data_IF_777773525575
#
_entry.id   IF_777773525575
#
_cell.length_a   1.000
_cell.length_b   1.000
_cell.length_c   1.000
_cell.angle_alpha   90.00
_cell.angle_beta   90.00
_cell.angle_gamma   90.00
#
_symmetry.space_group_name_H-M   'P 1'
#
loop_
_entity.id
_entity.type
_entity.pdbx_description
1 polymer ?
#
# COMPACT_ATOMS: atom_id res chain seq x y z
N UNK A 1 -58.83 16.54 -16.81
CA UNK A 1 -59.05 18.03 -16.73
C UNK A 1 -58.85 18.48 -15.33
N UNK A 2 -58.32 19.23 -15.03
CA UNK A 2 -58.59 19.83 -13.78
C UNK A 2 -57.31 19.83 -12.71
N UNK A 3 -57.06 20.67 -12.13
CA UNK A 3 -55.87 20.94 -11.22
C UNK A 3 -55.54 21.45 -9.98
N UNK A 4 -54.48 21.32 -9.21
CA UNK A 4 -54.27 21.66 -7.54
C UNK A 4 -54.14 20.87 -6.68
N UNK A 5 -52.48 20.46 -6.22
CA UNK A 5 -51.88 21.51 -5.52
C UNK A 5 -51.95 21.64 -4.33
N UNK A 6 -50.95 20.88 -3.49
CA UNK A 6 -50.71 21.11 -2.05
C UNK A 6 -51.17 21.34 -0.90
N UNK A 7 -51.16 20.34 0.28
CA UNK A 7 -50.05 20.28 1.30
C UNK A 7 -50.37 20.82 2.84
N UNK A 8 -49.96 20.30 3.52
CA UNK A 8 -49.72 20.58 4.62
C UNK A 8 -50.34 20.59 6.32
N UNK A 9 -49.60 19.71 6.73
CA UNK A 9 -49.11 19.39 8.70
C UNK A 9 -50.23 19.96 9.54
N UNK A 10 -50.09 19.67 10.60
CA UNK A 10 -49.92 20.10 11.90
C UNK A 10 -50.26 18.79 12.58
N UNK A 11 -49.82 18.55 14.25
CA UNK A 11 -48.71 18.84 14.91
C UNK A 11 -49.09 19.12 16.26
N UNK A 12 -49.74 18.69 17.58
CA UNK A 12 -49.68 19.03 18.84
C UNK A 12 -48.68 18.00 19.83
N UNK A 13 -48.03 19.21 20.22
CA UNK A 13 -47.53 19.00 21.54
C UNK A 13 -47.98 19.16 22.69
N UNK A 14 -47.80 19.05 24.24
CA UNK A 14 -47.47 19.44 25.25
C UNK A 14 -47.03 18.53 26.46
N UNK A 15 -46.60 19.10 26.81
CA UNK A 15 -45.70 18.21 28.80
C UNK A 15 -46.65 18.87 30.11
N UNK A 16 -45.85 18.11 31.09
CA UNK A 16 -45.90 18.47 32.22
C UNK A 16 -45.56 17.80 33.49
N UNK A 17 -44.34 18.69 34.49
CA UNK A 17 -43.56 18.50 35.02
C UNK A 17 -43.87 18.87 36.50
N UNK A 18 -42.86 18.41 37.67
CA UNK A 18 -43.05 18.80 39.11
C UNK A 18 -43.64 18.18 40.37
N UNK A 19 -42.62 17.17 40.40
CA UNK A 19 -42.28 17.59 42.30
C UNK A 19 -42.92 17.52 43.42
N UNK A 20 -42.49 16.40 44.38
CA UNK A 20 -42.84 16.64 46.01
C UNK A 20 -41.66 15.44 46.82
N UNK A 21 -41.49 16.49 47.74
CA UNK A 21 -39.87 16.48 49.07
C UNK A 21 -40.40 14.49 49.69
N UNK A 22 -38.80 14.64 49.62
CA UNK A 22 -38.33 14.16 50.80
C UNK A 22 -38.38 12.99 52.26
N UNK A 23 -37.75 11.75 52.11
CA UNK A 23 -37.28 11.21 53.13
C UNK A 23 -36.48 10.20 52.96
N UNK A 24 -35.01 10.19 53.35
CA UNK A 24 -34.12 8.86 53.41
C UNK A 24 -34.55 7.38 53.88
N UNK A 25 -34.31 6.81 53.09
CA UNK A 25 -34.16 5.37 53.44
C UNK A 25 -33.16 4.56 52.41
N UNK A 26 -32.07 4.36 52.97
CA UNK A 26 -30.97 3.53 52.10
C UNK A 26 -31.59 1.96 52.58
N UNK A 27 -31.37 1.50 50.93
CA UNK A 27 -31.64 0.30 50.93
C UNK A 27 -30.19 -0.21 49.83
N UNK A 28 -29.50 -0.92 50.10
CA UNK A 28 -27.88 -1.38 49.76
C UNK A 28 -28.69 -3.03 49.21
N UNK A 29 -27.97 -3.06 48.07
CA UNK A 29 -27.28 -4.44 47.28
C UNK A 29 -28.53 -4.67 45.69
N UNK A 30 -28.24 -5.00 44.98
CA UNK A 30 -26.50 -5.66 44.31
C UNK A 30 -26.28 -5.26 42.84
N UNK A 31 -25.12 -5.32 42.21
CA UNK A 31 -25.07 -5.63 40.94
C UNK A 31 -25.26 -6.36 40.38
N UNK A 32 -25.86 -6.59 38.88
CA UNK A 32 -25.44 -7.46 38.27
C UNK A 32 -25.30 -6.99 36.63
N UNK A 33 -23.94 -6.96 36.96
CA UNK A 33 -23.64 -6.99 35.37
C UNK A 33 -23.72 -7.62 34.34
N UNK A 34 -24.60 -7.81 33.48
CA UNK A 34 -25.42 -8.79 32.42
C UNK A 34 -24.20 -7.80 31.50
N UNK A 35 -22.95 -8.61 30.99
CA UNK A 35 -22.18 -8.51 29.90
C UNK A 35 -22.53 -9.29 29.04
N UNK A 36 -22.82 -8.70 27.99
CA UNK A 36 -23.14 -8.93 26.63
C UNK A 36 -22.10 -9.15 26.07
N UNK A 37 -22.36 -10.68 25.70
CA UNK A 37 -21.46 -11.97 24.89
C UNK A 37 -21.86 -11.56 23.32
N UNK A 38 -20.61 -10.59 22.88
CA UNK A 38 -20.90 -10.61 21.68
C UNK A 38 -19.11 -10.72 20.93
N UNK A 39 -19.22 -12.16 21.24
CA UNK A 39 -18.07 -13.01 20.67
C UNK A 39 -17.75 -12.16 19.14
N UNK A 40 -17.32 -11.03 18.81
CA UNK A 40 -16.60 -10.86 17.58
C UNK A 40 -15.95 -11.52 17.57
N UNK A 41 -15.70 -11.98 15.90
CA UNK A 41 -14.62 -12.34 14.91
C UNK A 41 -13.23 -11.56 15.24
N UNK A 42 -12.47 -11.71 15.89
CA UNK A 42 -11.55 -10.18 15.72
C UNK A 42 -9.83 -10.89 16.29
N UNK A 43 -9.72 -12.79 15.58
CA UNK A 43 -8.68 -13.28 15.57
C UNK A 43 -8.03 -13.22 14.19
N UNK A 44 -8.59 -12.67 13.08
CA UNK A 44 -7.69 -13.01 12.66
C UNK A 44 -7.19 -11.39 11.60
N UNK A 45 -7.62 -10.05 11.84
CA UNK A 45 -7.02 -8.69 11.65
C UNK A 45 -5.87 -8.29 12.27
N UNK A 46 -5.62 -9.03 13.63
CA UNK A 46 -4.99 -8.86 14.21
C UNK A 46 -3.54 -9.71 13.45
N UNK A 47 -3.76 -10.89 13.10
CA UNK A 47 -2.29 -11.59 12.65
C UNK A 47 -2.45 -10.97 11.24
N UNK A 48 -3.03 -10.60 10.06
CA UNK A 48 -2.32 -9.70 9.10
C UNK A 48 -2.11 -8.76 9.09
N UNK A 49 -2.11 -7.75 10.12
CA UNK A 49 -1.96 -6.46 10.90
C UNK A 49 -0.30 -6.89 11.51
N UNK A 50 0.24 -7.95 11.97
CA UNK A 50 1.50 -8.34 12.71
C UNK A 50 2.34 -9.36 11.76
N UNK A 51 1.79 -9.50 10.64
CA UNK A 51 2.83 -10.32 9.47
C UNK A 51 2.50 -8.98 8.32
N UNK A 52 2.44 -7.77 8.60
CA UNK A 52 2.67 -6.49 7.38
C UNK A 52 3.60 -5.92 8.23
N UNK A 53 3.36 -5.46 9.44
CA UNK A 53 5.15 -5.08 10.51
C UNK A 53 5.76 -5.96 10.68
N UNK A 54 5.32 -7.10 10.47
CA UNK A 54 6.78 -8.24 11.05
C UNK A 54 8.13 -8.44 9.88
N UNK A 55 9.06 -8.24 10.76
CA UNK A 55 9.82 -8.87 9.94
C UNK A 55 10.90 -8.20 8.48
N UNK A 56 10.82 -7.29 8.77
CA UNK A 56 11.85 -6.02 8.02
C UNK A 56 13.15 -5.95 9.14
N UNK A 57 13.91 -5.63 7.92
CA UNK A 57 15.20 -5.87 8.40
C UNK A 57 15.59 -4.28 8.72
N UNK A 58 15.94 -3.81 10.09
CA UNK A 58 16.49 -2.15 10.29
C UNK A 58 17.40 -1.68 9.10
N UNK A 59 17.46 -0.32 9.29
CA UNK A 59 18.85 0.63 8.39
C UNK A 59 18.78 0.16 7.22
N UNK A 60 18.07 -0.89 6.30
CA UNK A 60 18.50 -1.58 4.90
C UNK A 60 18.75 -0.20 4.45
N UNK A 61 19.83 0.30 3.61
CA UNK A 61 20.07 0.90 2.39
C UNK A 61 19.70 1.04 1.06
N UNK A 62 19.35 1.90 -0.02
CA UNK A 62 19.29 1.75 -0.91
C UNK A 62 20.47 1.22 -2.10
N UNK A 63 21.97 1.93 -0.99
CA UNK A 63 22.64 0.94 -2.02
C UNK A 63 23.23 -0.77 -1.28
N UNK A 64 22.86 -0.86 0.06
CA UNK A 64 23.13 -2.28 0.05
C UNK A 64 21.93 -3.09 -0.68
N UNK A 65 20.73 -2.50 -1.12
CA UNK A 65 19.62 -3.72 -1.45
C UNK A 65 20.12 -3.47 -2.97
N UNK A 66 20.63 -2.65 -3.84
CA UNK A 66 21.24 -2.42 -5.03
C UNK A 66 22.30 -3.12 -5.06
N UNK A 67 22.74 -3.63 -4.69
CA UNK A 67 24.26 -4.55 -4.82
C UNK A 67 23.74 -6.14 -4.24
N UNK A 68 22.84 -6.48 -3.46
CA UNK A 68 21.57 -7.56 -3.03
C UNK A 68 21.68 -8.31 -4.17
N UNK A 69 20.54 -7.45 -4.82
CA UNK A 69 19.78 -7.78 -6.38
C UNK A 69 20.00 -7.43 -7.53
N UNK A 70 21.20 -6.77 -7.78
CA UNK A 70 21.85 -6.80 -8.63
C UNK A 70 21.49 -5.41 -9.88
N UNK A 71 20.68 -4.47 -8.96
CA UNK A 71 20.00 -3.71 -9.22
C UNK A 71 20.88 -2.32 -9.10
N UNK A 72 21.49 -1.79 -10.53
CA UNK A 72 22.22 -0.22 -10.19
C UNK A 72 21.07 0.84 -10.14
N UNK A 73 21.82 1.66 -9.09
CA UNK A 73 20.71 2.83 -8.93
C UNK A 73 21.43 4.11 -9.73
N UNK A 74 21.04 4.82 -10.55
CA UNK A 74 21.57 5.52 -11.71
C UNK A 74 21.84 6.68 -10.32
N UNK A 75 23.13 7.70 -11.22
CA UNK A 75 23.34 8.76 -10.06
C UNK A 75 22.41 9.80 -10.11
N UNK A 76 21.80 10.52 -10.98
CA UNK A 76 20.68 11.09 -11.07
C UNK A 76 19.80 10.67 -9.93
N UNK A 77 19.72 9.50 -9.70
CA UNK A 77 18.31 9.18 -8.72
C UNK A 77 18.18 9.85 -7.71
N UNK A 78 16.68 10.44 -7.28
CA UNK A 78 16.36 10.83 -6.00
C UNK A 78 15.82 10.26 -5.06
N UNK A 79 14.81 10.85 -4.17
CA UNK A 79 13.99 10.04 -3.31
C UNK A 79 14.31 8.19 -2.90
N UNK A 80 15.44 8.13 -2.71
CA UNK A 80 16.39 6.64 -3.08
C UNK A 80 15.81 5.93 -1.21
N UNK A 81 14.63 4.98 -1.68
CA UNK A 81 14.29 4.30 -0.50
C UNK A 81 14.32 3.13 -0.23
N UNK A 82 14.60 1.91 -0.05
CA UNK A 82 14.66 0.35 0.59
C UNK A 82 14.38 0.20 1.83
N UNK A 83 13.97 -1.46 1.68
CA UNK A 83 13.17 -2.17 2.36
C UNK A 83 13.73 -3.96 2.41
N UNK A 84 14.13 -4.52 3.07
CA UNK A 84 14.32 -5.94 2.96
C UNK A 84 13.38 -6.78 3.99
N UNK A 85 12.18 -7.31 3.28
CA UNK A 85 11.43 -7.96 4.19
C UNK A 85 11.83 -9.57 4.22
N UNK A 86 11.83 -10.29 6.05
CA UNK A 86 12.18 -11.85 5.84
C UNK A 86 11.37 -12.59 5.98
N UNK A 87 11.30 -13.63 5.24
CA UNK A 87 9.78 -13.91 4.68
C UNK A 87 10.20 -15.93 4.71
N UNK A 88 9.38 -16.77 5.32
CA UNK A 88 9.28 -18.06 5.68
C UNK A 88 9.78 -18.42 4.69
N UNK A 89 9.76 -18.33 3.23
CA UNK A 89 10.44 -19.12 1.81
C UNK A 89 11.40 -18.58 1.51
N UNK A 90 11.00 -17.16 0.82
CA UNK A 90 11.76 -16.47 0.32
C UNK A 90 12.12 -14.79 0.68
N UNK A 91 13.16 -13.78 0.74
CA UNK A 91 13.18 -13.05 1.35
C UNK A 91 12.47 -11.70 0.34
N UNK A 92 12.03 -10.82 0.46
CA UNK A 92 11.36 -9.66 -0.36
C UNK A 92 12.24 -8.38 -0.07
N UNK A 93 13.03 -8.24 -1.26
CA UNK A 93 12.96 -6.55 -1.54
C UNK A 93 12.74 -5.73 -2.18
N UNK A 94 12.43 -4.47 -1.46
CA UNK A 94 11.48 -3.47 -2.03
C UNK A 94 12.47 -2.46 -2.31
N UNK A 95 12.90 -1.47 -3.76
CA UNK A 95 13.56 -0.71 -3.72
C UNK A 95 12.60 0.18 -4.39
N UNK A 96 12.77 1.83 -4.38
CA UNK A 96 12.06 3.05 -4.97
C UNK A 96 13.04 4.39 -5.19
N UNK A 97 13.09 4.59 -6.46
CA UNK A 97 14.07 5.72 -6.34
C UNK A 97 13.26 6.74 -7.68
N UNK A 98 13.24 8.55 -7.59
CA UNK A 98 12.80 9.26 -8.40
C UNK A 98 14.19 9.55 -9.63
N UNK A 99 13.73 9.75 -10.88
CA UNK A 99 14.47 9.86 -11.75
C UNK A 99 13.62 11.59 -12.52
N UNK A 100 14.09 12.37 -13.39
CA UNK A 100 14.00 12.83 -14.66
C UNK A 100 13.41 11.80 -15.66
N UNK A 101 12.05 11.89 -16.52
CA UNK A 101 11.24 10.94 -17.37
C UNK A 101 12.38 10.34 -18.55
N UNK A 102 13.23 11.27 -19.24
CA UNK A 102 14.13 11.12 -20.18
C UNK A 102 15.01 9.82 -19.50
N UNK A 103 15.50 10.48 -18.26
CA UNK A 103 16.62 9.30 -17.27
C UNK A 103 16.19 8.02 -17.09
N UNK A 104 15.13 7.76 -16.72
CA UNK A 104 14.19 6.61 -16.30
C UNK A 104 13.99 6.11 -17.71
N UNK A 105 13.49 6.24 -19.02
CA UNK A 105 13.04 5.61 -20.35
C UNK A 105 14.63 5.25 -20.90
N UNK A 106 15.48 5.82 -20.51
CA UNK A 106 17.13 5.50 -21.19
C UNK A 106 17.65 4.54 -19.99
N UNK A 107 17.29 4.53 -18.70
CA UNK A 107 17.49 3.39 -17.24
C UNK A 107 16.96 2.12 -18.05
N UNK A 108 15.39 2.35 -18.08
CA UNK A 108 14.79 0.72 -18.63
C UNK A 108 14.81 0.09 -19.49
N UNK A 109 15.30 0.92 -20.88
CA UNK A 109 15.38 0.51 -22.18
C UNK A 109 16.93 0.09 -22.27
N UNK A 110 17.75 0.07 -21.66
CA UNK A 110 18.86 -0.74 -20.90
C UNK A 110 18.93 -1.36 -20.23
N UNK A 111 17.88 -1.85 -19.56
CA UNK A 111 17.76 -3.17 -18.23
C UNK A 111 16.77 -3.90 -19.44
N UNK A 112 15.57 -3.79 -19.91
CA UNK A 112 14.92 -5.01 -20.62
C UNK A 112 15.30 -5.06 -22.19
N UNK A 113 15.13 -6.47 -22.31
CA UNK A 113 15.78 -7.11 -23.71
C UNK A 113 15.38 -5.95 -24.83
N UNK A 114 15.73 -6.14 -25.61
CA UNK A 114 15.64 -4.85 -27.08
C UNK A 114 14.57 -5.73 -27.11
N UNK A 115 13.06 -4.68 -28.03
CA UNK A 115 12.33 -5.19 -28.52
C UNK A 115 11.49 -6.33 -27.57
N UNK A 116 11.80 -6.33 -25.97
CA UNK A 116 10.68 -6.16 -24.96
C UNK A 116 10.34 -4.76 -24.12
N UNK A 117 9.21 -4.58 -24.20
CA UNK A 117 8.68 -3.45 -23.96
C UNK A 117 7.56 -3.80 -22.54
N UNK A 118 8.02 -2.46 -21.41
CA UNK A 118 7.40 -2.79 -20.68
C UNK A 118 5.98 -2.35 -20.50
N UNK A 119 4.78 -3.08 -20.25
CA UNK A 119 3.28 -3.02 -20.51
C UNK A 119 2.76 -1.92 -19.86
N UNK A 120 1.67 -1.36 -19.99
CA UNK A 120 0.74 -0.65 -18.98
C UNK A 120 0.11 -1.54 -18.06
N UNK A 121 -0.71 -0.74 -16.91
CA UNK A 121 -1.09 -1.77 -16.20
C UNK A 121 -2.63 -2.17 -16.57
N UNK A 122 -3.17 -3.01 -17.04
CA UNK A 122 -4.08 -3.74 -17.78
C UNK A 122 -4.54 -4.63 -16.40
N UNK A 123 -4.67 -5.13 -15.74
CA UNK A 123 -5.30 -5.63 -14.12
C UNK A 123 -5.23 -4.84 -12.93
N UNK A 124 -5.06 -3.54 -12.56
CA UNK A 124 -5.13 -3.28 -11.59
C UNK A 124 -5.48 -3.82 -10.77
N UNK A 125 -4.89 -3.58 -9.03
CA UNK A 125 -5.29 -4.22 -7.80
C UNK A 125 -6.45 -3.08 -7.39
N UNK A 126 -7.44 -3.66 -6.41
CA UNK A 126 -8.14 -2.76 -5.78
C UNK A 126 -7.28 -1.85 -4.66
N UNK A 127 -7.33 -0.60 -4.79
CA UNK A 127 -7.18 0.38 -3.98
C UNK A 127 -6.57 -0.12 -2.31
N UNK A 128 -7.22 -0.77 -1.67
CA UNK A 128 -6.10 -1.56 -0.23
C UNK A 128 -5.43 -2.61 -0.40
N UNK A 129 -5.20 -3.07 -1.36
CA UNK A 129 -4.63 -4.02 -2.09
C UNK A 129 -3.07 -3.69 -0.52
N UNK A 130 -2.66 -4.70 0.19
CA UNK A 130 -1.79 -4.96 1.01
C UNK A 130 -0.84 -6.23 0.89
N UNK A 131 0.34 -6.29 -0.51
CA UNK A 131 1.27 -7.67 -0.31
C UNK A 131 2.20 -7.75 0.49
N UNK A 132 2.32 -8.74 1.22
CA UNK A 132 3.34 -8.83 2.11
C UNK A 132 4.72 -8.63 1.43
N UNK A 133 5.56 -7.50 1.58
CA UNK A 133 6.32 -6.75 1.33
C UNK A 133 6.27 -5.58 0.36
N UNK A 134 5.05 -5.26 0.58
CA UNK A 134 4.81 -3.66 -0.30
C UNK A 134 5.56 -2.86 0.03
N UNK A 135 5.03 -1.71 -1.21
CA UNK A 135 5.85 -0.23 -1.00
C UNK A 135 5.46 0.32 0.29
N UNK A 136 4.41 -0.45 0.57
CA UNK A 136 3.40 1.17 1.87
C UNK A 136 4.55 0.92 3.06
N UNK A 137 5.47 0.14 3.22
CA UNK A 137 6.43 0.03 3.93
C UNK A 137 7.51 1.25 3.90
N UNK A 138 7.47 1.77 3.21
CA UNK A 138 8.60 2.78 2.96
C UNK A 138 7.22 4.55 2.49
N UNK A 139 5.87 3.76 3.25
CA UNK A 139 5.24 5.21 2.45
C UNK A 139 5.46 6.00 1.42
N UNK A 140 4.90 4.59 0.54
CA UNK A 140 4.79 4.63 -0.89
C UNK A 140 3.10 3.75 -1.16
N UNK A 141 2.82 4.12 -2.08
CA UNK A 141 1.60 3.70 -2.76
C UNK A 141 2.07 2.35 -3.41
N UNK A 142 1.33 1.44 -3.60
CA UNK A 142 1.56 -0.06 -4.51
C UNK A 142 1.49 0.43 -5.65
N UNK A 143 2.65 0.13 -6.21
CA UNK A 143 2.48 0.26 -8.26
C UNK A 143 1.43 -0.94 -8.25
N UNK A 144 0.87 -1.64 -7.75
CA UNK A 144 0.00 -2.48 -8.51
C UNK A 144 -1.16 -1.98 -8.64
N UNK A 145 -1.20 -1.10 -8.00
CA UNK A 145 -2.93 -0.11 -7.93
C UNK A 145 -2.89 1.20 -8.73
N UNK A 146 -1.75 1.13 -9.44
CA UNK A 146 -2.06 2.52 -10.00
C UNK A 146 -2.32 2.33 -11.72
N UNK A 147 -2.90 3.24 -12.04
CA UNK A 147 -3.96 3.21 -13.38
C UNK A 147 -3.04 3.82 -14.57
N UNK A 148 -3.11 5.56 -14.42
CA UNK A 148 -2.30 5.97 -15.00
C UNK A 148 -0.83 5.81 -15.14
N UNK A 149 -0.16 6.84 -16.37
CA UNK A 149 1.11 6.66 -16.22
C UNK A 149 1.48 5.86 -15.80
N UNK A 150 1.62 4.71 -15.66
CA UNK A 150 2.15 3.23 -15.42
C UNK A 150 2.62 2.40 -16.05
N UNK A 151 3.83 1.50 -16.30
CA UNK A 151 4.24 0.71 -17.10
C UNK A 151 5.08 -0.02 -16.07
N UNK A 152 5.28 -1.46 -16.36
CA UNK A 152 6.02 -2.74 -15.49
C UNK A 152 6.00 -3.95 -16.52
N UNK A 153 7.31 -4.40 -16.00
CA UNK A 153 7.79 -5.35 -16.88
C UNK A 153 8.93 -6.20 -15.49
N UNK A 154 9.04 -7.43 -15.70
CA UNK A 154 9.70 -8.30 -15.05
C UNK A 154 10.93 -8.77 -15.76
N UNK A 155 12.56 -9.04 -14.99
CA UNK A 155 13.26 -9.61 -15.45
C UNK A 155 14.93 -10.43 -15.07
N UNK A 156 14.98 -11.40 -15.63
CA UNK A 156 15.40 -12.22 -14.58
C UNK A 156 17.24 -12.60 -15.37
N UNK A 157 17.99 -12.77 -14.49
CA UNK A 157 19.40 -12.77 -15.10
C UNK A 157 20.14 -13.47 -16.01
N UNK A 158 19.01 -14.63 -16.87
CA UNK A 158 19.21 -15.47 -17.54
C UNK A 158 19.68 -14.98 -18.88
N UNK A 159 21.34 -14.92 -19.13
CA UNK A 159 21.97 -14.42 -20.36
C UNK A 159 21.82 -12.72 -20.45
N UNK A 160 21.03 -12.12 -19.98
CA UNK A 160 21.12 -10.70 -20.11
C UNK A 160 22.06 -10.07 -20.45
N UNK A 161 22.36 -10.00 -21.85
CA UNK A 161 23.48 -9.00 -22.28
C UNK A 161 23.04 -7.33 -22.15
N UNK A 162 22.06 -6.77 -21.87
CA UNK A 162 21.68 -5.44 -21.88
C UNK A 162 22.78 -4.60 -20.98
N UNK A 163 23.05 -3.24 -20.99
CA UNK A 163 23.60 -2.63 -20.42
C UNK A 163 23.89 -2.64 -18.80
N UNK A 164 22.21 -2.41 -18.97
CA UNK A 164 21.74 -2.80 -16.66
C UNK A 164 21.54 -4.85 -16.33
N UNK A 165 20.87 -5.06 -17.17
CA UNK A 165 20.66 -6.40 -17.07
C UNK A 165 21.38 -7.48 -16.79
N UNK A 166 22.73 -7.38 -17.36
CA UNK A 166 23.89 -8.24 -16.83
C UNK A 166 24.43 -8.05 -15.76
N UNK A 167 23.62 -7.09 -14.67
CA UNK A 167 24.22 -6.85 -13.60
C UNK A 167 23.23 -7.70 -12.47
N UNK A 168 22.16 -8.26 -13.01
CA UNK A 168 21.07 -8.71 -12.31
C UNK A 168 21.41 -9.71 -11.69
N UNK A 169 21.23 -9.81 -10.18
CA UNK A 169 21.48 -10.90 -9.36
C UNK A 169 20.37 -11.76 -9.20
N UNK A 170 19.17 -11.29 -8.78
CA UNK A 170 17.65 -12.43 -8.74
C UNK A 170 17.14 -11.39 -9.89
N UNK A 171 15.68 -12.03 -9.99
CA UNK A 171 14.36 -12.03 -10.77
C UNK A 171 13.88 -10.68 -10.31
N UNK A 172 13.29 -9.83 -11.25
CA UNK A 172 12.71 -8.56 -10.44
C UNK A 172 11.72 -8.16 -11.08
N UNK A 173 10.75 -7.26 -10.59
CA UNK A 173 9.21 -6.89 -11.39
C UNK A 173 9.89 -5.61 -10.96
N UNK A 174 9.97 -4.55 -12.04
CA UNK A 174 10.24 -3.33 -12.15
C UNK A 174 8.81 -2.80 -12.26
N UNK A 175 8.74 -1.53 -12.34
CA UNK A 175 7.44 -0.42 -12.31
C UNK A 175 7.95 0.71 -12.34
N UNK A 176 7.50 1.44 -13.40
CA UNK A 176 7.90 3.08 -13.39
C UNK A 176 6.59 4.11 -13.80
N UNK A 177 6.37 4.49 -13.07
CA UNK A 177 5.46 5.44 -12.79
C UNK A 177 5.45 7.17 -13.04
N UNK A 178 4.94 7.52 -13.84
CA UNK A 178 5.00 9.04 -14.15
C UNK A 178 4.03 10.01 -13.42
N UNK A 179 4.60 10.84 -12.31
CA UNK A 179 4.46 11.46 -11.08
C UNK A 179 3.60 12.46 -11.93
N UNK A 180 4.03 13.36 -13.07
CA UNK A 180 3.97 14.83 -13.85
C UNK A 180 5.03 15.45 -13.58
N UNK A 181 5.01 16.02 -14.11
CA UNK A 181 6.13 17.22 -14.51
C UNK A 181 7.78 16.98 -14.71
N UNK A 182 7.48 15.41 -15.47
CA UNK A 182 8.90 15.04 -16.12
C UNK A 182 9.65 14.16 -14.98
N UNK A 183 8.71 13.53 -14.14
CA UNK A 183 9.70 13.19 -13.03
C UNK A 183 8.93 11.74 -12.92
N UNK A 184 9.28 10.57 -13.15
CA UNK A 184 9.35 8.88 -13.00
C UNK A 184 9.83 8.61 -11.83
N UNK A 185 8.56 7.69 -11.06
CA UNK A 185 8.60 6.91 -9.83
C UNK A 185 9.35 5.52 -10.40
N UNK A 186 10.65 4.72 -10.06
CA UNK A 186 11.32 3.69 -10.52
C UNK A 186 10.86 2.62 -9.31
N UNK A 187 9.83 1.64 -9.17
CA UNK A 187 9.45 0.86 -8.43
C UNK A 187 10.46 -0.56 -8.83
N UNK A 188 10.92 -1.34 -7.95
CA UNK A 188 11.47 -2.55 -8.47
C UNK A 188 10.77 -3.80 -6.87
N UNK A 189 10.80 -4.78 -7.19
CA UNK A 189 10.51 -5.81 -6.39
C UNK A 189 11.10 -7.06 -6.54
N UNK A 190 12.09 -7.76 -5.76
CA UNK A 190 12.86 -8.39 -5.69
C UNK A 190 12.23 -9.48 -4.99
N UNK A 191 12.69 -11.07 -5.70
CA UNK A 191 12.95 -12.35 -4.71
C UNK A 191 14.19 -12.69 -4.18
N UNK A 192 14.57 -12.57 -2.84
CA UNK A 192 15.82 -12.63 -2.64
C UNK A 192 15.89 -13.91 -2.06
#
# INVERSE_FOLDING_TARGET
>A
MKRSAADERAGLSVAARLLISGTAVMVVMAAVVSGILFSGSDVSVGRAEKADACCWREGVTPAALSELIGIRIPEPATDRRAGHKIGERDDTGVLAFTLPTDDADAYTSRLFRKGTQMVGNLHPQDQDFRPPGGFAHLGLPEPETLVEGLTQGSECPDELTTPEGRHLKTCIDLFAHELGAGVTRIYVKATV
#
